data_IF_727802725966
#
_entry.id   IF_727802725966
#
_cell.length_a   1.000
_cell.length_b   1.000
_cell.length_c   1.000
_cell.angle_alpha   90.00
_cell.angle_beta   90.00
_cell.angle_gamma   90.00
#
_symmetry.space_group_name_H-M   'P 1'
#
loop_
_entity.id
_entity.type
_entity.pdbx_description
1 polymer ?
#
# COMPACT_ATOMS: atom_id res chain seq x y z
N UNK A 1 4.44 12.67 3.69
CA UNK A 1 3.92 11.83 4.62
C UNK A 1 3.15 10.51 2.97
N UNK A 2 2.62 10.82 2.15
CA UNK A 2 1.91 9.88 1.33
C UNK A 2 2.71 9.23 0.74
N UNK A 3 3.57 9.48 0.28
CA UNK A 3 4.74 8.13 -0.19
C UNK A 3 5.65 7.39 0.92
N UNK A 4 5.75 7.74 1.91
CA UNK A 4 5.93 6.76 3.04
C UNK A 4 4.90 6.13 3.40
N UNK A 5 3.71 5.95 3.88
CA UNK A 5 2.81 5.57 3.92
C UNK A 5 2.54 4.12 2.66
N UNK A 6 2.59 4.56 1.69
CA UNK A 6 2.65 3.78 0.44
C UNK A 6 3.89 2.80 0.63
N UNK A 7 5.24 3.46 0.82
CA UNK A 7 6.16 2.62 0.89
C UNK A 7 6.32 1.80 2.16
N UNK A 8 5.20 2.38 3.32
CA UNK A 8 5.38 1.34 4.46
C UNK A 8 4.50 0.05 4.50
N UNK A 9 3.53 0.23 3.86
CA UNK A 9 2.41 -1.24 3.42
C UNK A 9 3.13 -1.77 2.60
N UNK A 10 3.91 -1.48 1.06
CA UNK A 10 4.47 -2.62 0.67
C UNK A 10 5.57 -2.95 1.69
N UNK A 11 6.36 -2.52 2.10
CA UNK A 11 7.37 -3.54 3.05
C UNK A 11 6.39 -4.35 4.36
N UNK A 12 5.40 -4.11 4.50
CA UNK A 12 4.93 -4.90 5.42
C UNK A 12 3.25 -5.63 4.55
N UNK A 13 3.32 -5.64 3.76
CA UNK A 13 2.61 -6.88 2.77
C UNK A 13 4.21 -7.85 2.67
N UNK A 14 5.47 -7.42 1.96
CA UNK A 14 6.40 -7.97 1.64
C UNK A 14 6.81 -8.79 3.11
N UNK A 15 6.78 -7.93 4.29
CA UNK A 15 7.37 -9.11 5.14
C UNK A 15 6.67 -10.07 6.40
N UNK A 16 4.81 -9.44 5.89
CA UNK A 16 4.00 -10.72 6.25
C UNK A 16 4.03 -11.48 5.21
N UNK A 17 3.90 -11.64 3.95
CA UNK A 17 4.51 -13.03 2.70
C UNK A 17 5.28 -13.83 3.63
N UNK A 18 6.80 -12.80 3.79
CA UNK A 18 7.70 -13.86 3.98
C UNK A 18 7.95 -14.51 6.01
N UNK A 19 7.15 -13.61 6.70
CA UNK A 19 6.60 -14.48 7.94
C UNK A 19 5.84 -15.84 7.57
N UNK A 20 4.68 -15.59 6.52
CA UNK A 20 3.65 -16.11 6.73
C UNK A 20 3.96 -17.41 5.73
N UNK A 21 5.31 -17.89 5.76
CA UNK A 21 5.70 -18.89 4.36
C UNK A 21 6.67 -19.37 5.07
N UNK A 22 7.57 -18.73 6.07
CA UNK A 22 8.62 -18.95 7.11
C UNK A 22 7.89 -19.80 8.07
N UNK A 23 6.44 -19.42 8.73
CA UNK A 23 5.88 -20.04 9.80
C UNK A 23 5.42 -21.18 9.77
N UNK A 24 5.25 -21.90 9.93
CA UNK A 24 4.54 -23.59 9.97
C UNK A 24 3.66 -23.94 11.30
N UNK A 25 2.25 -24.23 10.94
CA UNK A 25 1.69 -24.85 11.75
C UNK A 25 0.81 -25.84 11.12
N UNK A 26 -0.14 -26.73 11.62
CA UNK A 26 -1.37 -27.93 11.79
C UNK A 26 -0.41 -28.51 10.34
N UNK A 27 0.91 -28.85 10.56
CA UNK A 27 1.86 -29.01 8.98
C UNK A 27 1.88 -28.10 7.57
N UNK A 28 1.49 -27.29 7.66
CA UNK A 28 2.03 -26.65 6.25
C UNK A 28 2.41 -25.06 6.87
N UNK A 29 2.64 -24.51 5.91
CA UNK A 29 2.94 -22.95 5.97
C UNK A 29 1.45 -22.57 6.22
N UNK A 30 1.65 -21.17 7.07
CA UNK A 30 0.58 -20.26 7.41
C UNK A 30 -0.27 -19.47 6.10
N UNK A 31 0.80 -19.10 5.29
CA UNK A 31 0.05 -18.67 4.25
C UNK A 31 -0.41 -19.19 3.57
N UNK A 32 -0.44 -20.70 3.55
CA UNK A 32 -1.82 -21.55 2.76
C UNK A 32 -2.98 -21.35 3.10
N UNK A 33 -3.37 -20.37 4.25
CA UNK A 33 -4.53 -20.23 4.58
C UNK A 33 -5.36 -19.00 3.96
N UNK A 34 -6.09 -19.25 3.01
CA UNK A 34 -6.84 -18.31 2.21
C UNK A 34 -7.12 -17.19 2.64
N UNK A 35 -7.55 -16.97 3.98
CA UNK A 35 -8.16 -15.55 4.98
C UNK A 35 -6.88 -14.49 5.03
N UNK A 36 -5.57 -15.54 5.02
CA UNK A 36 -4.29 -14.74 5.10
C UNK A 36 -3.88 -14.21 3.49
N UNK A 37 -3.91 -14.67 2.61
CA UNK A 37 -3.66 -14.51 1.26
C UNK A 37 -4.40 -13.58 0.73
N UNK A 38 -6.07 -13.56 0.86
CA UNK A 38 -6.89 -12.57 0.58
C UNK A 38 -7.00 -11.46 1.04
N UNK A 39 -6.18 -11.32 2.54
CA UNK A 39 -6.17 -10.25 3.38
C UNK A 39 -4.90 -9.34 2.60
N UNK A 40 -3.73 -9.96 2.47
CA UNK A 40 -2.29 -9.69 1.83
C UNK A 40 -3.15 -9.24 0.33
N UNK A 41 -3.72 -9.70 -0.11
CA UNK A 41 -3.55 -9.22 -1.59
C UNK A 41 -4.52 -8.25 -1.63
N UNK A 42 -5.31 -7.66 -0.78
CA UNK A 42 -6.13 -6.69 -0.57
C UNK A 42 -5.49 -5.43 -0.51
N UNK A 43 -4.65 -5.76 0.64
CA UNK A 43 -4.02 -4.73 1.07
C UNK A 43 -2.71 -4.39 -0.14
N UNK A 44 -2.28 -5.09 -1.18
CA UNK A 44 -1.33 -5.07 -2.18
C UNK A 44 -1.79 -4.23 -3.26
N UNK A 45 -3.18 -4.74 -3.40
CA UNK A 45 -3.94 -3.85 -4.40
C UNK A 45 -4.30 -2.76 -3.69
N UNK A 46 -4.94 -2.33 -2.84
CA UNK A 46 -5.07 -1.07 -1.86
C UNK A 46 -3.48 -0.35 -2.28
N UNK A 47 -2.61 -0.80 -1.83
CA UNK A 47 -1.30 0.06 -1.93
C UNK A 47 -1.05 0.43 -3.95
N UNK A 48 -1.03 -0.27 -4.00
CA UNK A 48 -1.18 -0.18 -5.80
C UNK A 48 -2.17 1.29 -6.45
N UNK A 49 -2.95 0.68 -5.97
CA UNK A 49 -4.79 1.85 -6.23
C UNK A 49 -4.53 3.40 -5.50
N UNK A 50 -3.19 3.54 -4.91
CA UNK A 50 -3.26 4.85 -4.25
C UNK A 50 -1.96 5.50 -4.68
N UNK A 51 -0.90 4.51 -5.44
CA UNK A 51 0.15 5.52 -6.12
C UNK A 51 -0.23 6.40 -7.15
N UNK A 52 -1.12 6.12 -8.15
CA UNK A 52 -1.47 6.84 -8.98
C UNK A 52 -1.95 8.22 -8.43
N UNK A 53 -2.36 8.18 -7.32
CA UNK A 53 -2.89 9.64 -6.89
C UNK A 53 -1.36 10.62 -6.30
N UNK A 54 -0.74 9.65 -5.37
CA UNK A 54 0.79 10.08 -4.91
C UNK A 54 1.25 10.93 -6.38
N UNK A 55 1.39 10.29 -7.78
CA UNK A 55 2.31 10.58 -8.49
C UNK A 55 1.64 12.11 -9.05
N UNK A 56 0.38 12.03 -9.63
CA UNK A 56 -0.93 13.56 -9.63
C UNK A 56 -0.48 14.28 -8.46
N UNK A 57 -0.39 13.92 -7.45
CA UNK A 57 0.10 14.94 -6.68
C UNK A 57 1.57 15.49 -6.52
N UNK A 58 2.64 14.95 -7.03
CA UNK A 58 4.00 15.27 -7.21
C UNK A 58 4.19 15.98 -8.47
N UNK A 59 3.17 15.57 -9.72
CA UNK A 59 2.96 16.51 -10.84
C UNK A 59 2.59 17.96 -10.79
N UNK A 60 1.33 17.84 -10.09
CA UNK A 60 0.84 18.82 -9.48
C UNK A 60 1.40 20.09 -8.88
N UNK A 61 2.06 19.39 -7.64
CA UNK A 61 3.01 20.52 -7.26
C UNK A 61 4.33 20.90 -7.80
N UNK A 62 4.82 19.98 -8.81
CA UNK A 62 6.19 20.38 -9.86
C UNK A 62 5.84 21.13 -10.80
N UNK A 63 4.29 20.93 -11.16
CA UNK A 63 3.80 21.99 -12.73
C UNK A 63 2.92 22.92 -12.48
N UNK A 64 1.88 22.92 -11.67
CA UNK A 64 0.69 23.21 -11.23
C UNK A 64 0.36 24.08 -9.73
N UNK A 65 1.18 24.53 -9.29
CA UNK A 65 1.46 24.27 -7.66
C UNK A 65 0.12 25.20 -7.03
N UNK A 66 -0.74 26.10 -7.86
CA UNK A 66 -1.58 27.00 -7.66
C UNK A 66 -2.30 26.27 -7.50
N UNK A 67 -3.23 24.72 -8.06
CA UNK A 67 -3.98 23.65 -7.48
C UNK A 67 -3.32 22.24 -7.18
N UNK A 68 -2.21 22.54 -6.68
CA UNK A 68 -1.85 21.21 -5.69
C UNK A 68 -2.66 20.98 -4.83
N UNK A 69 -3.28 21.94 -3.73
CA UNK A 69 -3.97 21.69 -2.80
C UNK A 69 -4.80 20.27 -2.54
N UNK A 70 -5.82 20.24 -3.41
CA UNK A 70 -6.67 18.82 -4.13
C UNK A 70 -5.55 17.85 -4.49
N UNK A 71 -4.73 18.11 -5.26
CA UNK A 71 -4.56 16.73 -5.75
C UNK A 71 -3.70 15.95 -4.03
N UNK A 72 -2.79 17.03 -3.27
CA UNK A 72 -1.83 16.38 -2.26
C UNK A 72 -3.21 15.97 -1.30
N UNK A 73 -4.54 16.09 -0.81
CA UNK A 73 -5.02 15.90 0.17
C UNK A 73 -5.76 14.81 -0.72
N UNK A 74 -5.91 14.58 -1.57
CA UNK A 74 -6.54 13.17 -2.54
C UNK A 74 -5.29 12.52 -2.37
N UNK A 75 -4.35 12.55 -2.50
CA UNK A 75 -2.94 11.29 -2.05
C UNK A 75 -2.95 11.41 -0.92
N UNK A 76 -3.12 12.10 0.53
CA UNK A 76 -2.98 11.34 1.84
C UNK A 76 -4.07 10.91 2.25
N UNK A 77 -5.39 11.32 1.39
CA UNK A 77 -6.08 10.09 2.01
C UNK A 77 -6.31 8.95 1.29
N UNK A 78 -6.10 8.89 -0.40
CA UNK A 78 -6.13 7.49 -0.94
C UNK A 78 -4.33 6.45 -0.07
N UNK A 79 -3.94 7.04 0.14
CA UNK A 79 -2.26 6.35 0.81
C UNK A 79 -2.73 5.97 2.51
N UNK A 80 -3.51 6.90 3.05
CA UNK A 80 -4.16 6.55 4.24
C UNK A 80 -4.91 5.13 4.65
N UNK A 81 -5.60 4.99 3.19
CA UNK A 81 -6.69 4.19 3.56
C UNK A 81 -6.38 2.91 2.66
N UNK A 82 -4.84 3.07 1.70
CA UNK A 82 -4.08 1.46 1.34
C UNK A 82 -3.53 0.83 2.87
#
# INVERSE_FOLDING_TARGET
MAAQLIGLAEAMVDMTVQYTTERHQFGRAIGANQALKHHMANCAVKTEFAKPALYRAAYTVSQRPVHADFAVSHAKVAAGEA
#
